data_IF_760663465967
#
_entry.id   IF_760663465967
#
_cell.length_a   1.000
_cell.length_b   1.000
_cell.length_c   1.000
_cell.angle_alpha   90.00
_cell.angle_beta   90.00
_cell.angle_gamma   90.00
#
_symmetry.space_group_name_H-M   'P 1'
#
loop_
_entity.id
_entity.type
_entity.pdbx_description
1 polymer ?
#
# COMPACT_ATOMS: atom_id res chain seq x y z
N UNK A 1 5.21 -31.15 -22.26
CA UNK A 1 5.38 -30.44 -20.59
C UNK A 1 4.22 -29.02 -20.74
N UNK A 2 3.21 -29.31 -19.62
CA UNK A 2 2.30 -27.98 -19.85
C UNK A 2 3.03 -27.15 -19.25
N UNK A 3 3.05 -25.61 -19.41
CA UNK A 3 3.82 -24.45 -18.95
C UNK A 3 2.95 -24.80 -17.33
N UNK A 4 3.64 -24.02 -16.14
CA UNK A 4 3.73 -24.10 -14.98
C UNK A 4 2.53 -22.79 -15.24
N UNK A 5 0.91 -23.42 -14.47
CA UNK A 5 0.13 -22.01 -13.96
C UNK A 5 0.49 -20.80 -13.21
N UNK A 6 0.22 -19.77 -13.43
CA UNK A 6 0.73 -18.48 -12.55
C UNK A 6 0.22 -19.05 -11.51
N UNK A 7 0.70 -19.74 -10.42
CA UNK A 7 -0.21 -19.38 -9.02
C UNK A 7 -0.33 -18.06 -8.64
N UNK A 8 -1.64 -18.24 -8.23
CA UNK A 8 -1.53 -16.71 -7.31
C UNK A 8 -0.54 -15.75 -6.50
N UNK A 9 -0.14 -14.98 -7.11
CA UNK A 9 1.32 -14.22 -6.44
C UNK A 9 0.73 -13.21 -5.66
N UNK A 10 0.13 -13.28 -4.81
CA UNK A 10 -0.20 -12.30 -3.82
C UNK A 10 1.46 -11.87 -3.32
N UNK A 11 1.86 -11.09 -3.50
CA UNK A 11 3.18 -10.46 -2.76
C UNK A 11 3.67 -9.63 -2.07
N UNK A 12 4.23 -9.50 -1.21
CA UNK A 12 4.35 -8.23 -0.29
C UNK A 12 5.84 -7.66 -0.28
N UNK A 13 5.79 -6.59 -0.21
CA UNK A 13 7.13 -5.27 -0.16
C UNK A 13 7.42 -4.12 0.36
N UNK A 14 8.15 -4.37 0.89
CA UNK A 14 8.86 -2.94 1.99
C UNK A 14 9.62 -2.46 0.99
N UNK A 15 8.73 -1.18 0.99
CA UNK A 15 10.18 -0.22 -0.40
C UNK A 15 10.49 1.19 1.13
N UNK A 16 12.28 0.80 1.63
CA UNK A 16 12.90 2.58 1.69
C UNK A 16 13.06 2.97 0.97
N UNK A 17 12.75 4.57 0.93
CA UNK A 17 13.15 5.43 0.02
C UNK A 17 14.19 6.29 0.75
N UNK A 18 15.23 7.09 0.49
CA UNK A 18 15.47 8.16 0.73
C UNK A 18 14.31 9.13 0.84
N UNK A 19 14.58 10.56 2.05
CA UNK A 19 13.58 11.68 2.00
C UNK A 19 13.44 11.96 0.65
N UNK A 20 14.59 12.59 -0.10
CA UNK A 20 14.93 13.89 -0.84
C UNK A 20 13.90 12.61 -1.95
N UNK A 21 14.03 11.51 -2.07
CA UNK A 21 12.99 11.32 -3.43
C UNK A 21 12.11 10.66 -2.96
N UNK A 22 11.45 10.34 -1.43
CA UNK A 22 10.19 9.71 -1.26
C UNK A 22 8.86 10.08 -1.66
N UNK A 23 9.08 11.12 -1.94
CA UNK A 23 7.45 12.13 -2.57
C UNK A 23 7.72 11.42 -3.77
N UNK A 24 7.99 11.47 -4.44
CA UNK A 24 8.70 11.51 -5.95
C UNK A 24 8.13 9.90 -6.42
N UNK A 25 9.08 8.88 -5.24
CA UNK A 25 8.89 7.47 -5.54
C UNK A 25 7.25 6.79 -5.43
N UNK A 26 7.02 7.22 -4.49
CA UNK A 26 5.40 6.94 -4.02
C UNK A 26 4.49 7.47 -5.49
N UNK A 27 4.67 9.01 -5.80
CA UNK A 27 3.85 8.80 -6.96
C UNK A 27 4.25 8.38 -8.33
N UNK A 28 5.31 7.91 -8.30
CA UNK A 28 5.80 7.08 -9.74
C UNK A 28 5.42 5.53 -9.60
N UNK A 29 5.26 4.77 -8.41
CA UNK A 29 5.14 3.50 -7.64
C UNK A 29 3.29 3.68 -8.33
N UNK A 30 2.36 4.52 -7.91
CA UNK A 30 1.01 4.83 -8.32
C UNK A 30 0.97 4.94 -10.12
N UNK A 31 1.48 6.05 -11.05
CA UNK A 31 2.10 6.31 -11.82
C UNK A 31 1.89 5.30 -12.72
N UNK A 32 3.17 4.23 -12.26
CA UNK A 32 3.01 3.16 -13.46
C UNK A 32 2.16 1.96 -13.09
N UNK A 33 1.70 1.68 -12.12
CA UNK A 33 0.73 0.58 -11.77
C UNK A 33 -0.70 0.96 -12.66
N UNK A 34 -0.96 2.48 -12.23
CA UNK A 34 -2.08 2.71 -13.57
C UNK A 34 -1.55 2.77 -15.36
N UNK A 35 -0.59 3.18 -15.47
CA UNK A 35 -0.16 2.56 -17.17
C UNK A 35 -0.37 1.54 -17.63
N UNK A 36 -0.44 0.74 -16.64
CA UNK A 36 -0.85 -0.85 -16.52
C UNK A 36 -2.32 -1.10 -16.47
N UNK A 37 -2.97 -0.10 -16.52
CA UNK A 37 -4.84 -0.31 -16.43
C UNK A 37 -4.62 -1.25 -15.21
N UNK A 38 -4.03 -0.85 -14.28
CA UNK A 38 -4.57 -1.52 -12.42
C UNK A 38 -4.55 -0.93 -11.33
N UNK A 39 -5.52 -1.01 -10.62
CA UNK A 39 -5.68 -0.30 -9.88
C UNK A 39 -5.31 -0.05 -8.41
N UNK A 40 -4.80 0.75 -8.27
CA UNK A 40 -4.16 1.48 -7.07
C UNK A 40 -5.24 1.42 -5.40
N UNK A 41 -4.54 0.95 -4.59
CA UNK A 41 -5.50 1.56 -3.23
C UNK A 41 -4.12 2.53 -2.61
N UNK A 42 -4.09 3.62 -2.59
CA UNK A 42 -2.85 4.75 -1.38
C UNK A 42 -3.61 5.03 -0.10
N UNK A 43 -3.39 4.27 0.59
CA UNK A 43 -3.36 4.34 1.93
C UNK A 43 -2.42 5.75 2.68
N UNK A 44 -2.36 6.35 2.82
CA UNK A 44 -1.73 7.57 3.19
C UNK A 44 -2.24 8.51 4.38
N UNK A 45 -1.53 9.52 4.77
CA UNK A 45 -1.66 10.48 5.76
C UNK A 45 -1.84 11.75 4.56
N UNK A 46 -1.05 12.26 3.43
CA UNK A 46 -0.89 13.28 2.86
C UNK A 46 -1.83 13.75 2.28
N UNK A 47 -1.68 14.81 1.93
CA UNK A 47 -2.72 15.34 0.74
C UNK A 47 -2.36 14.90 -0.22
N UNK A 48 -2.86 14.04 -0.53
CA UNK A 48 -2.62 14.16 -2.16
C UNK A 48 -4.08 14.66 -2.90
N UNK A 49 -3.24 15.43 -3.87
CA UNK A 49 -4.05 16.01 -4.91
C UNK A 49 -5.08 14.95 -5.46
N UNK A 50 -6.40 14.83 -4.91
CA UNK A 50 -7.69 14.04 -5.86
C UNK A 50 -7.36 14.95 -6.83
N UNK A 51 -7.34 14.30 -7.95
CA UNK A 51 -7.86 15.09 -9.22
C UNK A 51 -9.33 15.73 -9.13
N UNK A 52 -9.37 16.90 -9.49
CA UNK A 52 -10.63 17.72 -9.08
C UNK A 52 -11.41 17.17 -10.23
N UNK A 53 -12.64 16.62 -10.21
CA UNK A 53 -13.65 16.42 -11.29
C UNK A 53 -13.61 17.87 -12.22
N UNK A 54 -12.96 18.81 -13.42
CA UNK A 54 -12.88 19.55 -13.64
C UNK A 54 -12.20 19.16 -15.58
N UNK A 55 -13.37 19.35 -16.76
CA UNK A 55 -13.17 20.14 -17.28
C UNK A 55 -12.33 19.31 -18.87
N UNK A 56 -13.09 17.96 -19.10
CA UNK A 56 -13.41 18.24 -20.56
C UNK A 56 -12.02 18.09 -21.82
N UNK A 57 -10.89 18.07 -21.30
CA UNK A 57 -9.78 17.70 -22.07
C UNK A 57 -8.54 16.90 -21.89
N UNK A 58 -8.93 15.62 -22.78
CA UNK A 58 -8.57 14.16 -22.57
C UNK A 58 -7.27 13.61 -21.87
N UNK A 59 -6.77 13.35 -20.74
CA UNK A 59 -5.94 11.74 -21.02
C UNK A 59 -6.55 10.59 -19.93
N UNK A 60 -6.97 9.61 -20.63
CA UNK A 60 -7.32 8.73 -20.62
C UNK A 60 -6.60 8.00 -19.55
N UNK A 61 -6.49 8.28 -18.19
CA UNK A 61 -5.70 7.09 -17.08
C UNK A 61 -6.02 7.70 -15.18
N UNK A 62 -6.55 8.70 -15.43
CA UNK A 62 -6.66 9.11 -13.91
C UNK A 62 -8.14 8.19 -12.75
N UNK A 63 -8.56 7.59 -13.34
CA UNK A 63 -9.52 6.58 -12.59
C UNK A 63 -9.41 5.41 -12.16
N UNK A 64 -8.19 4.99 -12.06
CA UNK A 64 -7.84 3.42 -11.22
C UNK A 64 -6.69 3.80 -9.89
N UNK A 65 -7.08 5.36 -9.23
CA UNK A 65 -6.38 5.32 -7.84
C UNK A 65 -7.49 5.30 -6.65
N UNK A 66 -7.47 4.75 -5.79
CA UNK A 66 -8.41 4.99 -4.63
C UNK A 66 -7.48 5.58 -3.68
N UNK A 67 -8.16 6.29 -2.87
CA UNK A 67 -7.41 6.88 -1.93
C UNK A 67 -7.88 7.36 -0.46
N UNK A 68 -7.67 5.82 0.38
CA UNK A 68 -7.81 6.06 1.63
C UNK A 68 -7.12 7.43 2.52
N UNK A 69 -7.67 8.48 2.65
CA UNK A 69 -6.93 9.43 3.66
C UNK A 69 -6.59 8.76 5.00
N UNK A 70 -5.19 8.71 5.60
CA UNK A 70 -5.40 8.59 7.52
C UNK A 70 -5.50 10.03 7.58
N UNK A 71 -6.61 10.05 8.58
CA UNK A 71 -6.40 11.43 9.41
C UNK A 71 -5.82 11.45 10.95
N UNK A 72 -4.94 10.51 11.54
CA UNK A 72 -4.56 10.29 12.26
C UNK A 72 -4.30 9.20 12.74
N UNK A 73 -2.96 8.70 13.44
CA UNK A 73 -2.62 7.50 13.69
C UNK A 73 -3.45 6.51 14.59
N UNK A 74 -3.94 7.38 15.35
CA UNK A 74 -4.80 6.76 16.31
C UNK A 74 -6.04 6.02 15.74
N UNK A 75 -6.82 6.75 15.04
CA UNK A 75 -7.95 6.46 14.24
C UNK A 75 -7.37 5.30 13.09
N UNK A 76 -6.60 5.34 12.85
CA UNK A 76 -6.25 3.98 11.24
C UNK A 76 -6.40 2.65 11.56
N UNK A 77 -6.53 1.89 12.88
CA UNK A 77 -7.67 0.93 13.41
C UNK A 77 -8.59 0.89 12.56
N UNK A 78 -9.62 1.92 13.25
CA UNK A 78 -10.84 1.87 13.09
C UNK A 78 -11.26 2.26 11.39
N UNK A 79 -10.03 3.29 10.42
CA UNK A 79 -10.46 3.46 9.49
C UNK A 79 -10.04 2.38 8.15
N UNK A 80 -9.53 1.72 8.83
CA UNK A 80 -8.87 0.21 8.01
C UNK A 80 -10.09 -0.69 7.69
N UNK A 81 -10.48 -0.94 9.46
CA UNK A 81 -12.08 -1.92 8.82
C UNK A 81 -13.23 -0.91 8.49
N UNK A 82 -13.41 0.14 8.66
CA UNK A 82 -14.28 1.19 7.86
C UNK A 82 -14.03 0.85 6.06
N UNK A 83 -12.67 1.22 5.89
CA UNK A 83 -12.69 0.88 4.44
C UNK A 83 -13.06 -0.16 3.74
N UNK A 84 -12.98 -1.87 4.32
CA UNK A 84 -13.24 -2.87 4.20
C UNK A 84 -14.71 -2.96 4.21
N UNK A 85 -15.46 -2.45 5.18
CA UNK A 85 -16.69 -2.92 5.63
C UNK A 85 -17.71 -1.99 4.33
N UNK A 86 -16.62 -0.72 4.19
CA UNK A 86 -17.18 0.26 2.51
C UNK A 86 -16.72 -0.10 1.56
N UNK A 87 -16.31 -1.47 1.35
CA UNK A 87 -15.41 -1.43 -0.34
C UNK A 87 -16.66 -2.27 -1.26
N UNK A 88 -17.38 -1.35 -1.86
CA UNK A 88 -18.40 -2.11 -2.50
C UNK A 88 -17.55 -3.33 -3.51
N UNK A 89 -18.55 -4.35 -3.96
CA UNK A 89 -17.83 -5.68 -5.29
C UNK A 89 -18.00 -4.42 -6.62
N UNK A 90 -18.72 -3.91 -6.55
CA UNK A 90 -18.94 -2.68 -7.61
C UNK A 90 -17.95 -1.64 -8.86
N UNK A 91 -16.97 -1.38 -6.92
CA UNK A 91 -15.29 -1.00 -7.80
C UNK A 91 -14.60 -2.08 -8.09
N UNK A 92 -14.46 -3.16 -7.61
CA UNK A 92 -13.48 -4.44 -8.14
C UNK A 92 -12.43 -4.29 -7.17
N UNK A 93 -11.91 -4.96 -6.45
CA UNK A 93 -10.95 -5.43 -5.68
C UNK A 93 -9.37 -4.79 -6.16
N UNK A 94 -8.53 -3.69 -5.13
CA UNK A 94 -7.31 -3.56 -6.41
C UNK A 94 -6.60 -4.60 -6.28
N UNK A 95 -5.42 -4.24 -7.44
CA UNK A 95 -4.38 -4.86 -7.77
C UNK A 95 -3.53 -4.61 -6.96
N UNK A 96 -2.92 -3.31 -6.35
CA UNK A 96 -1.79 -3.25 -6.13
C UNK A 96 -2.24 -2.24 -4.69
N UNK A 97 -2.07 -2.17 -3.65
CA UNK A 97 -2.10 -1.70 -1.93
C UNK A 97 -0.93 -0.62 -1.90
N UNK A 98 -0.93 0.53 -1.67
CA UNK A 98 0.65 0.98 -1.14
C UNK A 98 -0.01 1.73 0.47
N UNK A 99 0.94 1.14 1.47
CA UNK A 99 0.70 1.60 2.16
C UNK A 99 2.14 2.75 2.38
N UNK A 100 1.80 4.10 2.90
CA UNK A 100 2.10 5.03 3.28
C UNK A 100 2.51 5.05 4.74
N UNK A 101 3.27 4.25 5.11
CA UNK A 101 3.27 4.15 6.56
C UNK A 101 4.12 5.52 7.48
N UNK A 102 5.06 5.59 6.63
CA UNK A 102 6.39 7.10 6.65
C UNK A 102 5.36 8.81 7.01
N UNK A 103 3.98 8.89 5.93
CA UNK A 103 4.08 9.91 6.14
C UNK A 103 2.58 9.98 7.29
N UNK A 104 1.93 8.74 7.87
CA UNK A 104 1.41 8.56 8.71
C UNK A 104 2.40 9.22 9.79
N UNK A 105 3.15 8.51 10.21
CA UNK A 105 4.29 8.63 11.40
C UNK A 105 4.77 10.42 11.32
N UNK A 106 5.26 10.60 9.97
CA UNK A 106 5.81 11.90 10.03
C UNK A 106 4.81 13.29 10.31
N UNK A 107 3.46 12.45 10.06
CA UNK A 107 2.31 13.61 10.28
C UNK A 107 2.36 14.03 12.26
N UNK A 108 2.19 12.17 12.95
CA UNK A 108 2.45 12.93 14.35
C UNK A 108 3.86 13.50 15.00
N UNK A 109 5.26 13.31 14.30
CA UNK A 109 5.97 13.90 14.19
C UNK A 109 6.15 15.24 13.75
N UNK A 110 4.87 15.86 13.36
CA UNK A 110 4.85 17.34 12.75
C UNK A 110 4.00 17.77 13.66
N UNK A 111 3.47 17.63 15.03
CA UNK A 111 1.99 18.36 15.61
C UNK A 111 2.86 18.69 16.52
N UNK A 112 2.48 20.08 17.04
CA UNK A 112 2.96 20.64 17.78
C UNK A 112 3.14 20.00 19.16
N UNK A 113 4.37 20.64 20.15
CA UNK A 113 4.64 19.77 20.76
C UNK A 113 3.71 19.60 22.30
N UNK A 114 3.31 20.05 21.95
CA UNK A 114 2.08 19.72 23.31
C UNK A 114 0.36 19.16 22.96
N UNK A 115 0.46 18.57 21.55
CA UNK A 115 -0.11 18.13 21.02
C UNK A 115 0.62 16.33 20.56
N UNK A 116 2.05 16.10 21.15
CA UNK A 116 2.92 15.18 20.81
C UNK A 116 2.49 13.87 21.92
N UNK A 117 2.88 12.37 21.62
CA UNK A 117 2.69 11.57 22.31
C UNK A 117 3.93 11.17 23.07
N UNK A 118 4.01 10.89 24.35
CA UNK A 118 5.35 10.24 24.75
C UNK A 118 5.93 9.13 23.59
N UNK A 119 7.15 9.15 23.41
CA UNK A 119 7.83 8.00 22.37
C UNK A 119 7.20 6.19 22.77
N UNK A 120 7.06 5.91 23.73
CA UNK A 120 6.05 4.68 23.91
C UNK A 120 5.12 4.70 23.64
N UNK A 121 4.17 5.56 23.83
CA UNK A 121 2.63 5.94 23.28
C UNK A 121 2.81 5.90 21.57
N UNK A 122 4.01 6.60 20.98
CA UNK A 122 3.79 6.81 19.45
C UNK A 122 4.90 5.38 18.98
N UNK A 123 5.74 4.77 19.49
CA UNK A 123 5.77 3.38 19.39
C UNK A 123 4.62 2.41 19.44
N UNK A 124 3.83 2.49 20.00
CA UNK A 124 2.59 1.58 20.66
C UNK A 124 1.65 2.06 18.79
N UNK A 125 1.51 3.15 18.98
CA UNK A 125 0.36 3.54 17.89
C UNK A 125 1.26 3.47 16.19
N UNK A 126 2.50 3.00 16.22
CA UNK A 126 3.37 2.35 14.72
C UNK A 126 2.46 0.63 14.76
N UNK A 127 2.76 0.57 16.12
CA UNK A 127 2.36 -0.97 16.06
C UNK A 127 1.13 -1.30 15.59
N UNK A 128 -0.08 -0.92 16.45
CA UNK A 128 -0.91 -1.01 15.95
C UNK A 128 -1.56 -0.49 14.56
N UNK A 129 -0.78 0.80 14.09
CA UNK A 129 -1.10 0.54 12.66
C UNK A 129 -1.16 -0.16 11.56
N UNK A 130 0.62 -1.00 11.70
CA UNK A 130 0.97 -1.67 11.48
C UNK A 130 0.22 -3.10 11.13
N UNK A 131 -0.30 -3.40 12.36
CA UNK A 131 -1.19 -4.49 12.55
C UNK A 131 -2.33 -4.30 11.71
N UNK A 132 -3.04 -2.83 12.45
CA UNK A 132 -4.44 -2.86 11.34
C UNK A 132 -4.33 -3.21 10.02
N UNK A 133 -3.35 -2.96 9.12
CA UNK A 133 -2.80 -2.69 7.58
C UNK A 133 -2.47 -4.26 7.62
N UNK A 134 -2.10 -4.74 8.38
CA UNK A 134 -1.48 -6.38 8.29
C UNK A 134 -2.65 -7.06 8.22
N UNK A 135 -3.94 -6.69 8.86
CA UNK A 135 -5.06 -7.35 9.03
C UNK A 135 -6.11 -6.93 7.61
N UNK A 136 -6.18 -5.96 7.49
CA UNK A 136 -6.79 -5.38 5.97
C UNK A 136 -6.08 -5.65 4.84
N UNK A 137 -4.70 -6.33 4.72
CA UNK A 137 -4.54 -6.68 3.39
C UNK A 137 -4.55 -7.74 3.44
N UNK A 138 -4.90 -9.04 4.95
CA UNK A 138 -5.13 -10.23 4.69
C UNK A 138 -6.54 -10.66 4.22
N UNK A 139 -7.63 -9.43 4.69
CA UNK A 139 -8.94 -9.61 4.17
C UNK A 139 -9.09 -9.31 2.92
N UNK A 140 -8.56 -8.05 2.39
CA UNK A 140 -8.77 -8.40 0.55
C UNK A 140 -7.82 -9.23 -0.06
N UNK A 141 -6.93 -10.27 0.28
CA UNK A 141 -6.33 -11.04 -0.36
C UNK A 141 -7.23 -12.32 0.12
N UNK A 142 -8.05 -13.03 1.17
CA UNK A 142 -8.72 -13.32 1.37
C UNK A 142 -10.08 -13.80 -0.07
N UNK A 143 -10.83 -12.38 -0.08
CA UNK A 143 -11.63 -12.08 -0.83
C UNK A 143 -11.13 -12.00 -2.58
N UNK A 144 -10.34 -11.76 -2.77
CA UNK A 144 -9.29 -12.15 -4.03
C UNK A 144 -8.96 -13.94 -4.40
N UNK A 145 -8.68 -14.97 -3.51
CA UNK A 145 -8.70 -16.05 -3.51
C UNK A 145 -9.76 -16.75 -3.43
N UNK A 146 -11.39 -16.27 -2.66
CA UNK A 146 -12.78 -16.53 -3.13
C UNK A 146 -13.47 -15.93 -4.85
N UNK A 147 -12.87 -14.84 -4.89
CA UNK A 147 -13.21 -14.54 -6.22
C UNK A 147 -12.59 -15.32 -7.31
N UNK A 148 -11.35 -15.78 -7.16
CA UNK A 148 -10.52 -16.44 -7.90
C UNK A 148 -11.62 -17.76 -8.18
N UNK A 149 -11.90 -18.72 -7.04
CA UNK A 149 -11.93 -19.54 -6.55
C UNK A 149 -14.11 -19.73 -7.41
N UNK A 150 -14.53 -18.75 -7.50
CA UNK A 150 -16.14 -18.56 -7.92
C UNK A 150 -16.28 -18.80 -9.44
N UNK A 151 -15.14 -19.02 -10.16
CA UNK A 151 -15.30 -18.74 -11.98
C UNK A 151 -15.82 -17.62 -12.40
N UNK A 152 -15.82 -16.63 -11.89
CA UNK A 152 -16.09 -15.45 -12.42
C UNK A 152 -14.78 -14.39 -11.71
N UNK A 153 -13.59 -14.65 -12.71
CA UNK A 153 -12.58 -13.30 -12.90
C UNK A 153 -11.45 -14.15 -13.36
N UNK A 154 -11.25 -14.82 -14.57
CA UNK A 154 -10.30 -14.00 -15.35
C UNK A 154 -10.90 -12.44 -16.01
N UNK A 155 -10.36 -11.33 -15.17
CA UNK A 155 -10.59 -10.17 -15.57
C UNK A 155 -9.82 -10.53 -17.49
N UNK A 156 -10.57 -9.88 -17.81
CA UNK A 156 -9.46 -9.50 -19.51
C UNK A 156 -8.43 -8.96 -18.96
N UNK A 157 -7.85 -8.52 -17.84
CA UNK A 157 -6.62 -7.93 -17.63
C UNK A 157 -5.31 -8.58 -17.00
N UNK A 158 -5.52 -9.31 -17.18
CA UNK A 158 -4.00 -10.57 -16.44
C UNK A 158 -4.21 -10.55 -15.04
N UNK A 159 -4.61 -10.13 -14.56
CA UNK A 159 -4.92 -9.62 -12.62
C UNK A 159 -4.01 -11.26 -12.34
N UNK A 160 -3.04 -11.21 -11.26
CA UNK A 160 -2.53 -12.17 -11.01
C UNK A 160 -2.93 -12.44 -9.22
N UNK A 161 -3.19 -11.34 -8.79
CA UNK A 161 -3.42 -11.22 -7.06
C UNK A 161 -3.32 -9.66 -6.94
N UNK A 162 -2.89 -9.48 -5.50
CA UNK A 162 -2.76 -8.32 -5.04
C UNK A 162 -1.11 -7.81 -4.61
N UNK A 163 -0.82 -7.32 -4.70
CA UNK A 163 0.55 -6.67 -4.43
C UNK A 163 0.45 -5.88 -3.42
N UNK A 164 1.15 -5.62 -2.42
CA UNK A 164 1.22 -4.63 -1.55
C UNK A 164 2.38 -4.01 -1.13
N UNK A 165 2.27 -2.78 -1.08
CA UNK A 165 4.12 -2.37 -0.67
C UNK A 165 3.44 -1.53 0.58
N UNK A 166 4.52 -1.48 1.93
CA UNK A 166 4.80 -0.54 2.95
C UNK A 166 5.84 0.08 2.59
N UNK A 167 5.26 1.05 2.21
CA UNK A 167 6.68 2.61 2.40
C UNK A 167 7.24 3.23 3.16
N UNK A 168 8.24 3.19 3.39
CA UNK A 168 9.03 3.84 4.59
C UNK A 168 9.87 4.29 4.11
N UNK A 169 10.76 6.13 5.04
CA UNK A 169 11.92 6.25 4.59
C UNK A 169 12.91 5.47 5.47
N UNK A 170 14.44 5.73 4.59
CA UNK A 170 15.06 4.94 5.41
C UNK A 170 15.84 5.61 6.89
N UNK A 171 15.28 6.89 6.92
CA UNK A 171 16.19 7.58 8.23
C UNK A 171 15.08 7.31 9.75
N UNK A 172 16.04 7.50 10.77
CA UNK A 172 15.40 7.39 12.10
C UNK A 172 13.95 7.20 12.29
N UNK A 173 13.71 6.28 12.36
CA UNK A 173 12.14 6.41 13.10
C UNK A 173 12.14 6.97 14.22
N UNK A 174 11.07 7.21 15.35
CA UNK A 174 11.06 7.13 16.68
C UNK A 174 11.05 5.80 17.54
N UNK A 175 11.79 4.65 17.13
CA UNK A 175 11.82 3.44 17.49
C UNK A 175 13.71 3.11 17.23
N UNK A 176 13.90 1.92 18.58
CA UNK A 176 15.32 2.15 18.32
C UNK A 176 15.61 0.85 17.38
N UNK A 177 16.15 0.24 17.08
CA UNK A 177 16.69 -0.48 15.67
C UNK A 177 16.33 -2.23 16.45
N UNK A 178 16.06 -2.65 17.53
CA UNK A 178 15.21 -3.17 18.02
C UNK A 178 13.57 -3.74 17.90
N UNK A 179 12.92 -2.56 18.28
CA UNK A 179 11.80 -2.53 17.86
C UNK A 179 11.52 -2.28 16.44
N UNK A 180 12.44 -1.85 15.71
CA UNK A 180 12.30 -1.51 14.42
C UNK A 180 11.87 -2.88 13.74
N UNK A 181 13.01 -3.87 14.15
CA UNK A 181 13.13 -4.96 13.55
C UNK A 181 12.20 -5.92 14.16
N UNK A 182 11.21 -6.15 15.26
CA UNK A 182 10.48 -6.95 16.09
C UNK A 182 9.53 -6.39 15.03
N UNK A 183 8.93 -4.44 14.93
CA UNK A 183 7.59 -4.37 13.75
C UNK A 183 7.80 -5.52 12.71
N UNK A 184 8.87 -5.47 12.56
CA UNK A 184 8.86 -5.85 10.94
C UNK A 184 8.92 -7.21 11.15
N UNK A 185 9.31 -7.86 11.87
CA UNK A 185 9.09 -9.54 12.20
C UNK A 185 7.80 -9.82 12.75
N UNK A 186 6.68 -9.00 13.16
CA UNK A 186 5.76 -9.20 13.52
C UNK A 186 4.28 -9.12 12.83
N UNK A 187 4.42 -8.21 11.90
CA UNK A 187 3.47 -7.44 10.87
C UNK A 187 3.99 -8.06 9.76
N UNK A 188 5.47 -7.80 8.69
CA UNK A 188 6.21 -7.66 7.88
C UNK A 188 6.85 -8.76 7.52
N UNK A 189 6.43 -10.12 8.27
CA UNK A 189 7.54 -11.13 8.36
C UNK A 189 7.18 -12.10 6.55
N UNK A 190 8.10 -12.29 6.07
CA UNK A 190 8.44 -12.47 4.42
C UNK A 190 8.19 -11.53 3.83
N UNK A 191 8.12 -10.69 4.16
CA UNK A 191 7.92 -8.55 2.76
C UNK A 191 9.45 -8.85 2.22
N UNK A 192 9.40 -9.21 1.23
CA UNK A 192 11.02 -8.89 0.41
C UNK A 192 11.09 -7.12 0.63
N UNK A 193 12.67 -6.75 1.17
CA UNK A 193 12.58 -5.08 1.46
C UNK A 193 13.71 -4.78 0.40
N UNK A 194 13.12 -3.70 -0.06
CA UNK A 194 13.79 -2.82 -1.39
C UNK A 194 14.16 -1.68 -1.04
N UNK A 195 16.08 -0.60 -0.75
CA UNK A 195 15.83 -0.04 -1.11
C UNK A 195 16.21 0.82 -2.44
N UNK A 196 15.99 0.04 -3.24
CA UNK A 196 16.25 0.79 -5.07
C UNK A 196 14.82 0.52 -5.78
N UNK A 197 14.63 1.47 -6.06
CA UNK A 197 13.20 1.75 -7.10
C UNK A 197 12.66 0.79 -7.98
N UNK A 198 14.15 0.65 -8.98
CA UNK A 198 13.78 0.24 -10.32
C UNK A 198 13.66 -1.12 -9.90
N UNK A 199 14.34 -1.85 -9.01
CA UNK A 199 14.09 -3.61 -8.13
C UNK A 199 12.61 -3.65 -7.98
N UNK A 200 12.87 -2.59 -6.67
CA UNK A 200 10.67 -3.40 -6.81
C UNK A 200 10.08 -2.93 -7.45
N UNK A 201 10.02 -1.86 -8.69
CA UNK A 201 9.28 -1.65 -10.10
C UNK A 201 9.00 -2.94 -10.64
N UNK A 202 10.53 -3.51 -11.10
CA UNK A 202 10.81 -4.77 -11.63
C UNK A 202 9.59 -5.64 -11.36
N UNK A 203 9.80 -5.91 -10.02
CA UNK A 203 9.21 -7.16 -9.39
C UNK A 203 7.96 -6.87 -9.37
N UNK A 204 7.14 -6.00 -9.09
CA UNK A 204 5.73 -5.66 -9.12
C UNK A 204 5.81 -5.92 -10.86
N UNK A 205 6.38 -5.31 -11.65
CA UNK A 205 5.95 -6.15 -13.25
C UNK A 205 5.93 -7.32 -13.15
N UNK A 206 6.63 -7.80 -12.92
CA UNK A 206 6.43 -9.61 -12.91
C UNK A 206 5.38 -10.30 -12.09
N UNK A 207 5.10 -9.78 -11.14
CA UNK A 207 4.08 -10.34 -10.20
C UNK A 207 2.78 -9.90 -10.76
N UNK A 208 2.58 -8.99 -11.81
CA UNK A 208 1.25 -8.28 -12.36
C UNK A 208 1.24 -8.97 -14.03
N UNK A 209 2.14 -9.54 -14.78
CA UNK A 209 1.77 -10.30 -15.48
C UNK A 209 2.90 -9.25 -16.73
N UNK A 210 3.39 -8.18 -16.09
CA UNK A 210 3.92 -6.85 -17.31
C UNK A 210 5.13 -7.39 -17.74
N UNK A 211 5.41 -7.64 -19.16
CA UNK A 211 6.56 -8.00 -19.72
C UNK A 211 7.78 -6.89 -19.24
N UNK A 212 8.91 -7.10 -18.93
CA UNK A 212 10.19 -6.14 -18.76
C UNK A 212 10.33 -5.31 -20.19
#
# INVERSE_FOLDING_TARGET
MRPPRPSNFITNHIYLSHNNDYDRNVEKLCERATLHNKRVMLITSRKYPLPREHDGRQTASKGRISVCRLIDIEATPQQLLDLHDGYQPFHGLPDLIIFDLHSIIAEVLQRPVMQQCSTDKLVRHIAKCSAAFANYRELVCNEWLVAGDSGKSVTENGSHGVDTIVVMSQESYPMTPAQFKLLMGLYFWGNECYTSFSKLSAQISISQGLTA
#
